data_IF_534540557363
#
_entry.id   IF_534540557363
#
_cell.length_a   1.000
_cell.length_b   1.000
_cell.length_c   1.000
_cell.angle_alpha   90.00
_cell.angle_beta   90.00
_cell.angle_gamma   90.00
#
_symmetry.space_group_name_H-M   'P 1'
#
loop_
_entity.id
_entity.type
_entity.pdbx_description
1 polymer ?
#
# COMPACT_ATOMS: atom_id res chain seq x y z
N UNK A 1 -9.05 26.33 9.42
CA UNK A 1 -8.35 26.27 8.04
C UNK A 1 -8.01 24.90 8.75
N UNK A 2 -8.49 23.91 7.65
CA UNK A 2 -7.97 22.40 7.92
C UNK A 2 -6.54 22.14 8.00
N UNK A 3 -5.98 21.30 9.00
CA UNK A 3 -4.66 21.14 9.24
C UNK A 3 -4.49 19.68 8.54
N UNK A 4 -4.42 19.77 7.53
CA UNK A 4 -4.08 18.16 6.67
C UNK A 4 -2.78 17.64 7.50
N UNK A 5 -2.84 16.41 8.11
CA UNK A 5 -1.98 15.88 9.06
C UNK A 5 -1.27 15.65 7.48
N UNK A 6 0.29 16.12 7.30
CA UNK A 6 1.49 15.94 6.32
C UNK A 6 1.19 14.76 7.00
N UNK A 7 1.43 13.71 6.01
CA UNK A 7 1.99 12.03 6.19
C UNK A 7 3.43 13.01 6.28
N UNK A 8 3.64 12.41 7.79
CA UNK A 8 4.83 12.47 8.48
C UNK A 8 6.08 10.93 8.58
N UNK A 9 6.52 11.06 7.28
CA UNK A 9 7.13 9.64 7.32
C UNK A 9 8.30 8.96 8.69
N UNK A 10 7.85 8.27 8.96
CA UNK A 10 8.88 8.27 10.19
C UNK A 10 10.40 8.21 10.26
N UNK A 11 10.68 8.97 10.63
CA UNK A 11 12.76 9.35 10.65
C UNK A 11 13.25 8.16 10.23
N UNK A 12 12.75 6.62 10.83
CA UNK A 12 13.66 5.21 10.73
C UNK A 12 13.32 4.57 9.04
N UNK A 13 12.33 5.36 8.63
CA UNK A 13 12.45 4.91 7.21
C UNK A 13 12.77 6.22 6.22
N UNK A 14 13.46 7.37 6.49
CA UNK A 14 13.87 8.53 5.39
C UNK A 14 14.74 7.98 4.03
N UNK A 15 15.69 6.59 4.44
CA UNK A 15 16.14 6.57 3.07
C UNK A 15 15.48 5.98 1.92
N UNK A 16 14.47 5.42 2.39
CA UNK A 16 13.44 4.72 1.55
C UNK A 16 11.89 5.51 1.03
N UNK A 17 12.02 7.14 1.15
CA UNK A 17 11.21 7.56 1.11
C UNK A 17 10.30 8.07 -0.25
N UNK A 18 11.39 7.24 -0.98
CA UNK A 18 11.27 7.78 -2.64
C UNK A 18 10.56 6.82 -3.28
N UNK A 19 10.97 5.19 -2.49
CA UNK A 19 9.81 4.19 -2.90
C UNK A 19 8.65 4.26 -2.25
N UNK A 20 8.44 4.34 -0.91
CA UNK A 20 7.27 4.59 -0.50
C UNK A 20 6.07 5.50 -1.15
N UNK A 21 6.37 6.77 -1.99
CA UNK A 21 6.06 7.38 -2.48
C UNK A 21 4.91 7.13 -3.78
N UNK A 22 5.96 6.10 -4.37
CA UNK A 22 5.31 5.11 -5.57
C UNK A 22 4.17 4.26 -4.80
N UNK A 23 3.84 3.50 -3.77
CA UNK A 23 3.52 2.76 -2.92
C UNK A 23 1.37 2.71 -2.85
N UNK A 24 1.19 4.15 -2.88
CA UNK A 24 -0.16 4.73 -3.23
C UNK A 24 -0.62 4.28 -4.65
N UNK A 25 -0.15 4.94 -5.72
CA UNK A 25 -0.09 4.27 -7.34
C UNK A 25 -0.03 2.69 -7.76
N UNK A 26 0.96 2.07 -6.74
CA UNK A 26 1.32 0.65 -7.29
C UNK A 26 -0.03 0.10 -6.52
N UNK A 27 -0.01 0.19 -5.26
CA UNK A 27 -1.48 -0.18 -4.64
C UNK A 27 -3.05 -0.07 -5.40
N UNK A 28 -3.15 0.56 -6.43
CA UNK A 28 -4.57 1.06 -7.14
C UNK A 28 -4.26 0.41 -8.23
N UNK A 29 -2.88 0.26 -9.34
CA UNK A 29 -2.83 -0.33 -10.10
C UNK A 29 -3.27 -1.95 -9.42
N UNK A 30 -2.78 -2.09 -8.25
CA UNK A 30 -2.87 -3.91 -8.16
C UNK A 30 -4.09 -4.10 -7.50
N UNK A 31 -4.93 -3.08 -7.35
CA UNK A 31 -6.77 -3.12 -6.97
C UNK A 31 -7.41 -3.00 -8.35
N UNK A 32 -7.25 -2.47 -9.20
CA UNK A 32 -7.46 -2.89 -10.60
C UNK A 32 -7.22 -3.75 -11.30
N UNK A 33 -6.05 -4.37 -10.92
CA UNK A 33 -6.13 -5.74 -11.86
C UNK A 33 -6.29 -6.78 -11.36
N UNK A 34 -6.59 -7.21 -9.66
CA UNK A 34 -7.42 -7.89 -8.87
C UNK A 34 -8.67 -7.52 -9.24
N UNK A 35 -9.61 -6.53 -9.60
CA UNK A 35 -10.86 -6.54 -10.17
C UNK A 35 -11.08 -7.05 -11.70
N UNK A 36 -10.21 -6.60 -12.36
CA UNK A 36 -10.24 -7.61 -13.96
C UNK A 36 -10.14 -8.81 -13.94
N UNK A 37 -9.22 -9.45 -12.82
CA UNK A 37 -9.15 -10.91 -12.43
C UNK A 37 -10.46 -11.44 -12.17
N UNK A 38 -11.58 -10.90 -11.39
CA UNK A 38 -12.42 -11.01 -10.48
C UNK A 38 -13.39 -10.88 -12.19
N UNK A 39 -13.50 -9.88 -12.74
CA UNK A 39 -14.27 -9.83 -13.76
C UNK A 39 -14.11 -10.96 -14.74
N UNK A 40 -12.91 -11.21 -14.94
CA UNK A 40 -12.68 -12.85 -16.19
C UNK A 40 -13.12 -13.97 -15.14
N UNK A 41 -13.12 -14.02 -13.91
CA UNK A 41 -13.19 -15.33 -13.65
C UNK A 41 -12.19 -15.69 -13.22
N UNK A 42 -11.42 -15.71 -13.13
CA UNK A 42 -9.70 -16.14 -12.73
C UNK A 42 -9.52 -15.72 -10.98
N UNK A 43 -10.50 -16.54 -10.30
CA UNK A 43 -10.43 -16.41 -8.63
C UNK A 43 -9.22 -16.52 -8.10
N UNK A 44 -8.35 -17.79 -8.82
CA UNK A 44 -7.37 -17.85 -8.10
C UNK A 44 -6.76 -16.44 -8.01
N UNK A 45 -6.44 -15.53 -9.12
CA UNK A 45 -5.01 -14.68 -9.13
C UNK A 45 -6.00 -13.41 -8.34
N UNK A 46 -7.20 -13.55 -8.17
CA UNK A 46 -7.78 -12.23 -7.82
C UNK A 46 -7.85 -12.50 -6.24
N UNK A 47 -7.78 -13.60 -5.63
CA UNK A 47 -7.11 -13.99 -4.41
C UNK A 47 -5.71 -13.86 -4.08
N UNK A 48 -4.83 -14.06 -4.70
CA UNK A 48 -3.41 -13.59 -4.39
C UNK A 48 -3.41 -12.12 -4.43
N UNK A 49 -3.82 -11.62 -5.63
CA UNK A 49 -3.75 -10.23 -5.29
C UNK A 49 -4.23 -9.21 -3.89
N UNK A 50 -5.44 -9.79 -3.58
CA UNK A 50 -5.96 -9.62 -2.48
C UNK A 50 -4.74 -9.68 -1.35
N UNK A 51 -4.21 -10.92 -1.21
CA UNK A 51 -3.09 -10.85 0.15
C UNK A 51 -2.20 -9.85 -0.39
N UNK A 52 -1.64 -9.89 -1.54
CA UNK A 52 -0.61 -8.75 -2.30
C UNK A 52 -1.02 -7.02 -1.45
N UNK A 53 -1.67 -6.94 -1.79
CA UNK A 53 -2.54 -5.68 -1.37
C UNK A 53 -3.00 -5.81 0.13
N UNK A 54 -2.98 -6.44 0.96
CA UNK A 54 -3.46 -6.18 2.49
C UNK A 54 -1.94 -5.94 2.62
N UNK A 55 -0.69 -6.39 2.57
CA UNK A 55 0.41 -6.39 3.18
C UNK A 55 0.90 -5.42 2.46
N UNK A 56 0.45 -4.84 1.55
CA UNK A 56 0.98 -3.27 0.86
C UNK A 56 0.41 -2.21 1.95
N UNK A 57 -0.89 -2.51 2.25
CA UNK A 57 -1.58 -1.44 3.40
C UNK A 57 -0.62 -1.80 4.86
N UNK A 58 0.16 -3.01 5.12
CA UNK A 58 0.36 -2.74 6.32
C UNK A 58 2.09 -2.52 6.42
N UNK A 59 2.19 -2.30 5.33
CA UNK A 59 3.95 -1.75 5.13
C UNK A 59 3.64 0.00 5.12
N UNK A 60 2.41 0.03 4.62
CA UNK A 60 2.35 1.71 4.70
C UNK A 60 1.84 2.12 6.21
N UNK A 61 1.13 1.52 6.92
CA UNK A 61 0.23 1.32 8.62
C UNK A 61 2.04 1.46 9.49
N UNK A 62 2.77 0.24 8.88
CA UNK A 62 3.99 0.80 9.72
C UNK A 62 5.20 2.21 9.46
N UNK A 63 4.86 2.45 8.00
CA UNK A 63 5.37 3.44 7.64
C UNK A 63 5.23 4.75 8.53
N UNK A 64 3.87 4.96 9.04
CA UNK A 64 3.15 6.38 10.66
C UNK A 64 3.52 6.11 11.29
N UNK A 65 3.68 4.39 11.85
CA UNK A 65 4.03 3.95 13.23
C UNK A 65 5.36 3.72 13.63
N UNK A 66 6.43 4.08 12.57
CA UNK A 66 7.76 3.32 12.95
C UNK A 66 7.73 2.03 13.62
N UNK A 67 9.19 1.42 13.60
CA UNK A 67 9.54 -0.02 14.66
C UNK A 67 8.65 -0.12 15.66
N UNK A 68 7.86 -0.98 15.91
CA UNK A 68 7.65 -1.71 17.70
C UNK A 68 8.57 -1.98 17.86
N UNK A 69 9.62 -1.84 18.35
CA UNK A 69 10.37 -2.54 19.34
C UNK A 69 10.05 -3.52 20.23
#
# INVERSE_FOLDING_TARGET
>A
MTDQPTNEVHPYYQHAIEAFKLLPAATDGLVQLREAFEASKEDFLAIELKHMIARLEEIKALFSSGPQG
#
